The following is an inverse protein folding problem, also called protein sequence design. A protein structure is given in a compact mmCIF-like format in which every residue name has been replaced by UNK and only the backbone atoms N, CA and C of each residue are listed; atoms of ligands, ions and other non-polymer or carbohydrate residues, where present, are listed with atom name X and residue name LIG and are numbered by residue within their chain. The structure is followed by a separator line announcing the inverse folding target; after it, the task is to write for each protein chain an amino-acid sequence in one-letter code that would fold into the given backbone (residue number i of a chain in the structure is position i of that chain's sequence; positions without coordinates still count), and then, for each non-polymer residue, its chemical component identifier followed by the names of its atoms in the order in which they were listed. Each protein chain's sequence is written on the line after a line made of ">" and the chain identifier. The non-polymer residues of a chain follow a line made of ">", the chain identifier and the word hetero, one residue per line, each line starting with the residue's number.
data_IF_244978833841
#
_entry.id   IF_244978833841
#
_cell.length_a   1.000
_cell.length_b   1.000
_cell.length_c   1.000
_cell.angle_alpha   90.00
_cell.angle_beta   90.00
_cell.angle_gamma   90.00
#
_symmetry.space_group_name_H-M   'P 1'
#
loop_
_entity.id
_entity.type
_entity.pdbx_description
1 polymer ?
#
# COMPACT_ATOMS: atom_id res chain seq x y z
N UNK A 1 1.90 13.23 9.29
CA UNK A 1 2.32 11.88 8.29
C UNK A 1 2.75 12.40 7.42
N UNK A 2 3.85 11.15 6.53
CA UNK A 2 4.49 11.18 5.47
C UNK A 2 3.31 10.16 3.97
N UNK A 3 2.81 10.62 3.40
CA UNK A 3 2.27 10.24 2.34
C UNK A 3 3.19 10.02 1.06
N UNK A 4 2.67 8.41 1.00
CA UNK A 4 3.42 7.53 -0.53
C UNK A 4 3.84 8.63 -1.50
N UNK A 5 2.98 10.05 -1.96
CA UNK A 5 3.47 10.31 -3.07
C UNK A 5 3.34 11.97 -2.74
N UNK A 6 3.03 12.71 -3.55
CA UNK A 6 2.65 14.06 -3.46
C UNK A 6 0.99 14.48 -3.46
N UNK A 7 0.06 15.07 -2.67
CA UNK A 7 -1.36 15.42 -2.22
C UNK A 7 -1.60 15.64 -3.81
N UNK A 8 -1.13 16.53 -4.48
CA UNK A 8 -1.61 16.56 -5.97
C UNK A 8 -1.96 15.67 -7.04
N UNK A 9 -1.56 14.43 -6.96
CA UNK A 9 -1.61 13.21 -7.35
C UNK A 9 -2.33 12.79 -7.26
N UNK A 10 -3.14 12.73 -5.70
CA UNK A 10 -3.96 12.00 -5.13
C UNK A 10 -5.25 11.74 -6.18
N UNK A 11 -5.83 12.87 -6.37
CA UNK A 11 -7.31 12.23 -6.86
C UNK A 11 -7.08 11.82 -8.23
N UNK A 12 -6.35 11.88 -9.11
CA UNK A 12 -6.05 11.30 -10.30
C UNK A 12 -5.68 10.08 -10.38
N UNK A 13 -4.40 9.81 -9.05
CA UNK A 13 -4.16 8.11 -8.90
C UNK A 13 -5.73 7.47 -8.31
N UNK A 14 -6.40 8.01 -7.51
CA UNK A 14 -7.34 7.31 -7.45
C UNK A 14 -8.42 6.92 -8.08
N UNK A 15 -8.48 8.02 -9.36
CA UNK A 15 -9.40 7.82 -10.61
C UNK A 15 -8.74 6.66 -11.27
N UNK A 16 -7.50 6.69 -11.68
CA UNK A 16 -6.65 5.65 -12.30
C UNK A 16 -6.87 4.40 -12.17
N UNK A 17 -7.27 3.90 -10.32
CA UNK A 17 -7.27 2.79 -10.07
C UNK A 17 -8.03 2.44 -9.52
N UNK A 18 -9.07 3.37 -9.91
CA UNK A 18 -10.64 3.09 -10.00
C UNK A 18 -11.29 2.36 -11.09
N UNK A 19 -10.76 3.40 -12.25
CA UNK A 19 -11.20 3.06 -13.56
C UNK A 19 -10.24 1.32 -14.19
N UNK A 20 -9.14 1.57 -13.47
CA UNK A 20 -8.79 -0.13 -13.44
C UNK A 20 -9.34 -1.21 -13.20
N UNK A 21 -9.49 -0.98 -11.84
CA UNK A 21 -10.61 -2.08 -11.09
C UNK A 21 -12.04 -2.33 -11.92
N UNK A 22 -12.70 -1.34 -12.81
CA UNK A 22 -13.78 -1.09 -12.97
C UNK A 22 -13.85 -1.73 -14.26
N UNK A 23 -12.73 -1.38 -14.95
CA UNK A 23 -12.57 -1.67 -16.46
C UNK A 23 -11.97 -3.55 -16.32
N UNK A 24 -11.23 -3.78 -15.68
CA UNK A 24 -10.76 -5.17 -15.49
C UNK A 24 -12.10 -6.11 -15.16
N UNK A 25 -12.87 -6.16 -14.06
CA UNK A 25 -13.46 -6.27 -13.51
C UNK A 25 -15.22 -6.41 -14.75
N UNK A 26 -15.81 -5.55 -14.70
CA UNK A 26 -17.30 -5.18 -15.84
C UNK A 26 -16.89 -5.49 -16.90
N UNK A 27 -15.46 -4.86 -17.79
CA UNK A 27 -15.95 -4.89 -18.79
C UNK A 27 -14.65 -6.55 -19.75
N UNK A 28 -13.22 -6.59 -19.17
CA UNK A 28 -12.56 -7.90 -19.30
C UNK A 28 -13.12 -9.18 -18.41
N UNK A 29 -13.93 -9.34 -17.73
CA UNK A 29 -14.94 -10.08 -16.83
C UNK A 29 -13.61 -11.13 -15.80
N UNK A 30 -12.34 -10.22 -15.55
CA UNK A 30 -11.63 -10.67 -14.56
C UNK A 30 -11.99 -10.27 -13.94
N UNK A 31 -12.13 -11.94 -12.55
CA UNK A 31 -12.77 -11.66 -11.15
C UNK A 31 -11.58 -10.60 -10.58
N UNK A 32 -12.22 -9.92 -9.42
CA UNK A 32 -11.64 -9.21 -8.56
C UNK A 32 -10.56 -9.31 -7.95
N UNK A 33 -10.74 -10.78 -7.27
CA UNK A 33 -9.71 -11.64 -6.23
C UNK A 33 -8.73 -11.55 -7.73
N UNK A 34 -8.84 -11.97 -9.01
CA UNK A 34 -7.40 -12.63 -9.96
C UNK A 34 -7.27 -11.17 -10.49
N UNK A 35 -7.59 -10.44 -10.43
CA UNK A 35 -7.59 -8.60 -10.73
C UNK A 35 -6.23 -8.24 -9.55
N UNK A 36 -6.52 -8.67 -8.28
CA UNK A 36 -5.72 -7.86 -7.28
C UNK A 36 -4.46 -8.64 -7.37
N UNK A 37 -4.56 -10.39 -7.64
CA UNK A 37 -3.44 -11.08 -7.84
C UNK A 37 -2.41 -10.52 -9.24
N UNK A 38 -3.28 -10.28 -10.25
CA UNK A 38 -2.27 -9.98 -11.16
C UNK A 38 -1.40 -8.58 -10.74
N UNK A 39 -2.24 -7.18 -10.07
CA UNK A 39 -2.04 -6.18 -10.02
C UNK A 39 -0.75 -6.16 -8.98
N UNK A 40 -0.90 -6.63 -8.03
CA UNK A 40 0.16 -7.09 -7.04
C UNK A 40 1.61 -7.96 -7.64
N UNK A 41 1.04 -8.66 -8.44
CA UNK A 41 2.78 -9.31 -8.92
C UNK A 41 3.47 -8.49 -9.98
N UNK A 42 2.64 -7.66 -10.58
CA UNK A 42 3.13 -6.70 -11.91
C UNK A 42 4.19 -5.55 -11.26
N UNK A 43 4.74 -5.24 -12.30
CA UNK A 43 5.99 -4.00 -12.05
C UNK A 43 4.64 -2.60 -11.80
N UNK A 44 3.56 -2.80 -12.05
CA UNK A 44 2.52 -1.15 -12.27
C UNK A 44 2.16 -1.34 -10.58
N UNK A 45 1.76 -2.01 -10.09
CA UNK A 45 1.62 -1.78 -8.77
C UNK A 45 2.93 -1.24 -7.70
N UNK A 46 3.97 -1.47 -7.87
CA UNK A 46 5.30 -1.46 -7.65
C UNK A 46 5.60 0.75 -7.86
N UNK A 47 5.37 0.51 -9.09
CA UNK A 47 5.33 2.08 -9.57
C UNK A 47 4.42 3.47 -9.08
N UNK A 48 3.15 2.64 -8.81
CA UNK A 48 2.54 3.67 -8.36
C UNK A 48 2.13 3.82 -6.79
N UNK A 49 2.93 2.58 -5.63
CA UNK A 49 3.84 2.99 -4.52
C UNK A 49 4.96 3.87 -4.41
N UNK A 50 5.36 3.90 -5.50
CA UNK A 50 6.65 4.85 -5.46
C UNK A 50 6.52 6.02 -5.82
N UNK A 51 4.81 6.04 -6.72
CA UNK A 51 4.70 7.95 -6.37
C UNK A 51 5.19 8.09 -8.15
N UNK A 52 5.80 7.01 -9.07
CA UNK A 52 5.93 7.49 -10.74
C UNK A 52 4.98 8.56 -11.13
N UNK A 53 5.17 9.24 -11.54
CA UNK A 53 4.03 9.93 -12.01
C UNK A 53 3.19 9.85 -13.33
N UNK A 54 3.87 8.94 -14.15
CA UNK A 54 3.72 8.34 -15.16
C UNK A 54 2.38 7.08 -15.19
N UNK A 55 2.35 6.64 -13.71
CA UNK A 55 1.63 5.47 -13.64
C UNK A 55 0.55 5.79 -12.63
N UNK A 56 0.60 7.51 -11.98
CA UNK A 56 -0.18 7.90 -10.75
C UNK A 56 -1.25 8.76 -11.88
N UNK A 57 -0.70 9.83 -12.67
CA UNK A 57 -1.37 10.96 -13.80
C UNK A 57 -1.74 10.91 -15.08
N UNK A 58 -0.06 9.85 -15.48
CA UNK A 58 0.03 9.81 -17.09
C UNK A 58 -0.83 8.73 -17.92
N UNK A 59 -1.69 7.31 -17.12
CA UNK A 59 -1.70 6.41 -17.54
C UNK A 59 -3.50 6.77 -17.20
N UNK A 60 -4.33 5.88 -18.13
CA UNK A 60 -5.72 5.73 -17.98
C UNK A 60 -5.43 4.00 -17.02
N UNK A 61 -6.79 4.05 -16.38
CA UNK A 61 -7.47 2.77 -15.79
C UNK A 61 -7.12 1.91 -16.87
N UNK A 62 -7.85 1.85 -18.14
CA UNK A 62 -7.42 1.02 -19.19
C UNK A 62 -6.05 0.59 -19.16
N UNK A 63 -5.01 1.30 -19.81
CA UNK A 63 -3.88 1.69 -19.74
C UNK A 63 -2.87 0.49 -18.82
N UNK A 64 -3.46 0.56 -17.43
CA UNK A 64 -2.86 0.18 -16.53
C UNK A 64 -3.55 -1.11 -16.53
N UNK A 65 -4.56 -1.43 -16.97
CA UNK A 65 -5.35 -3.17 -16.93
C UNK A 65 -4.24 -3.81 -18.10
N UNK A 66 -4.49 -3.26 -19.25
CA UNK A 66 -3.56 -3.67 -20.23
C UNK A 66 -2.25 -4.38 -19.83
N UNK A 67 -1.56 -3.21 -19.34
CA UNK A 67 -0.01 -3.38 -18.65
C UNK A 67 -0.14 -4.46 -17.93
N UNK A 68 -1.19 -4.34 -16.93
CA UNK A 68 -1.04 -5.44 -16.12
C UNK A 68 -0.72 -6.74 -16.76
N UNK A 69 -2.07 -6.90 -17.66
CA UNK A 69 -2.25 -8.54 -17.83
C UNK A 69 -1.14 -8.93 -19.07
N UNK A 70 -0.81 -7.59 -19.74
CA UNK A 70 0.28 -8.14 -20.58
C UNK A 70 2.09 -8.77 -19.83
N UNK A 71 2.20 -8.10 -18.75
CA UNK A 71 3.03 -8.17 -18.13
C UNK A 71 3.18 -9.68 -17.19
N UNK A 72 1.61 -10.04 -16.80
CA UNK A 72 1.26 -11.28 -15.97
C UNK A 72 1.01 -12.44 -16.56
N UNK A 73 0.41 -12.28 -17.88
CA UNK A 73 -0.40 -13.37 -18.42
C UNK A 73 0.01 -13.46 -19.98
N UNK A 74 1.06 -12.92 -20.46
CA UNK A 74 1.46 -12.63 -21.90
C UNK A 74 0.38 -12.32 -22.81
N UNK A 75 -0.72 -11.52 -22.48
CA UNK A 75 -2.12 -11.67 -23.25
C UNK A 75 -2.25 -10.58 -23.52
N UNK A 76 -2.70 -9.84 -24.53
CA UNK A 76 -3.09 -8.62 -25.15
C UNK A 76 -4.80 -8.41 -24.90
N UNK A 77 -5.11 -7.61 -24.08
CA UNK A 77 -6.69 -6.99 -24.12
C UNK A 77 -6.91 -6.04 -25.14
N UNK A 78 -8.20 -6.33 -25.53
CA UNK A 78 -8.76 -6.05 -26.88
C UNK A 78 -10.24 -5.54 -26.80
N UNK A 79 -10.62 -5.37 -25.21
CA UNK A 79 -11.60 -5.37 -25.14
C UNK A 79 -12.21 -3.90 -24.99
N UNK A 80 -13.30 -3.21 -25.95
CA UNK A 80 -13.73 -1.60 -25.88
C UNK A 80 -14.21 -1.64 -24.48
N UNK A 81 -13.98 -0.16 -23.99
CA UNK A 81 -14.69 -0.09 -22.60
C UNK A 81 -15.78 0.30 -22.83
N UNK A 82 -16.72 -0.52 -21.81
CA UNK A 82 -18.06 -0.04 -21.62
C UNK A 82 -18.36 1.23 -21.49
N UNK A 83 -19.47 2.31 -22.22
CA UNK A 83 -19.82 4.03 -21.49
C UNK A 83 -20.81 3.12 -20.19
N UNK A 84 -20.32 3.23 -18.90
CA UNK A 84 -21.50 3.18 -17.96
C UNK A 84 -21.69 4.85 -17.03
N UNK A 85 -23.18 4.68 -17.02
CA UNK A 85 -23.95 5.76 -16.82
C UNK A 85 -23.57 5.78 -15.14
N UNK A 86 -22.64 6.36 -14.43
CA UNK A 86 -22.17 6.32 -12.91
C UNK A 86 -20.95 5.42 -12.46
N UNK A 87 -20.55 5.79 -11.36
CA UNK A 87 -19.19 5.10 -10.89
C UNK A 87 -19.97 3.48 -10.22
N UNK A 88 -18.90 2.39 -10.64
CA UNK A 88 -18.84 0.92 -10.24
C UNK A 88 -18.97 0.59 -8.88
N UNK A 89 -19.12 -0.18 -8.02
CA UNK A 89 -18.86 -0.75 -6.73
C UNK A 89 -17.31 -0.77 -7.08
N UNK A 90 -16.74 -2.03 -8.29
CA UNK A 90 -15.35 -1.47 -8.64
C UNK A 90 -14.07 -0.42 -8.89
N UNK A 91 -15.11 0.64 -8.79
CA UNK A 91 -14.48 2.04 -9.26
C UNK A 91 -13.76 2.49 -7.94
N UNK A 92 -14.97 2.44 -6.70
CA UNK A 92 -15.20 2.77 -5.40
C UNK A 92 -14.08 1.88 -4.95
N UNK A 93 -13.88 0.96 -4.84
CA UNK A 93 -12.86 -0.01 -4.60
C UNK A 93 -11.46 -0.01 -4.73
N UNK A 94 -11.45 0.48 -5.94
CA UNK A 94 -9.86 0.53 -6.52
C UNK A 94 -9.42 2.23 -6.24
N UNK A 95 -10.44 3.15 -6.42
CA UNK A 95 -10.32 4.54 -5.23
C UNK A 95 -10.24 4.47 -4.01
N UNK A 96 -11.06 3.60 -3.04
CA UNK A 96 -10.60 3.76 -1.56
C UNK A 96 -9.24 3.10 -1.70
N UNK A 97 -8.92 1.83 -2.28
CA UNK A 97 -7.59 1.46 -1.99
C UNK A 97 -6.39 2.17 -2.48
N UNK A 98 -6.48 3.02 -3.78
CA UNK A 98 -5.53 4.01 -3.71
C UNK A 98 -5.31 4.97 -2.84
N UNK A 99 -6.59 5.81 -2.31
CA UNK A 99 -6.73 6.64 -1.05
C UNK A 99 -5.89 5.72 -0.15
N UNK A 100 -6.11 4.55 0.67
CA UNK A 100 -5.67 4.19 1.63
C UNK A 100 -3.95 4.13 1.18
N UNK A 101 -3.59 3.21 0.35
CA UNK A 101 -2.12 3.65 -0.10
C UNK A 101 -0.95 4.71 -0.46
N UNK A 102 -1.94 6.03 -0.23
CA UNK A 102 -1.68 7.24 -0.38
C UNK A 102 -1.17 7.74 1.32
N UNK A 103 -2.21 7.22 1.95
CA UNK A 103 -2.50 8.03 3.59
C UNK A 103 -1.43 7.15 4.05
N UNK A 104 -1.35 5.76 4.05
CA UNK A 104 -0.46 4.81 4.71
C UNK A 104 0.76 4.53 4.38
N UNK A 105 1.16 5.07 2.73
CA UNK A 105 2.42 4.74 2.56
C UNK A 105 2.74 3.09 2.29
N UNK A 106 1.77 2.29 2.55
CA UNK A 106 1.65 0.54 2.81
C UNK A 106 2.11 0.01 1.23
N UNK A 107 2.61 -1.00 0.95
CA UNK A 107 2.30 -1.63 -0.35
C UNK A 107 1.27 -2.54 -0.45
N UNK A 108 0.58 -2.35 -1.64
CA UNK A 108 -0.23 -2.91 -2.34
C UNK A 108 -0.34 -4.60 -1.66
N UNK A 109 0.74 -5.28 -2.09
CA UNK A 109 0.13 -6.70 -1.65
C UNK A 109 0.43 -6.70 0.11
N UNK A 110 0.77 -5.54 0.82
CA UNK A 110 0.15 -6.11 2.74
C UNK A 110 -1.03 -5.70 2.55
N UNK A 111 -1.41 -4.33 2.04
CA UNK A 111 -3.30 -3.99 1.92
C UNK A 111 -3.58 -5.31 1.83
N UNK A 112 -3.82 -5.94 0.78
CA UNK A 112 -4.20 -6.96 -0.24
C UNK A 112 -4.28 -8.25 0.53
N UNK A 113 -3.72 -8.91 1.69
CA UNK A 113 -3.28 -9.66 2.42
C UNK A 113 -4.28 -9.21 3.95
N UNK A 114 -4.59 -8.23 4.29
CA UNK A 114 -5.35 -7.86 5.23
C UNK A 114 -6.81 -7.56 5.15
N UNK A 115 -7.07 -7.39 3.82
CA UNK A 115 -8.72 -7.41 3.07
C UNK A 115 -8.47 -7.66 1.81
N UNK A 116 -9.60 -8.66 1.42
CA UNK A 116 -9.49 -9.26 0.43
C UNK A 116 -10.96 -8.70 -0.66
N UNK A 117 -10.85 -8.77 -1.89
CA UNK A 117 -11.77 -8.14 -2.58
C UNK A 117 -13.28 -8.35 -2.16
N UNK A 118 -13.59 -9.30 -2.23
CA UNK A 118 -15.19 -9.99 -1.42
C UNK A 118 -15.45 -8.47 0.20
N UNK A 119 -14.54 -8.55 1.33
CA UNK A 119 -14.44 -7.46 1.44
C UNK A 119 -14.76 -6.35 2.04
N UNK A 120 -14.20 -5.70 0.33
CA UNK A 120 -14.46 -4.60 0.04
C UNK A 120 -15.53 -4.83 -0.61
N UNK A 121 -16.24 -5.38 -1.42
CA UNK A 121 -17.40 -5.02 -2.12
C UNK A 121 -18.86 -5.28 -1.07
N UNK A 122 -17.84 -5.84 0.39
CA UNK A 122 -18.80 -5.32 1.79
C UNK A 122 -18.96 -4.22 2.42
N UNK A 123 -17.75 -4.00 2.42
CA UNK A 123 -17.50 -2.47 3.01
C UNK A 123 -18.01 -0.63 1.78
N UNK A 124 -18.44 -1.58 0.46
CA UNK A 124 -19.00 -0.43 -0.25
C UNK A 124 -20.21 -0.15 0.26
N UNK A 125 -20.95 -1.07 0.87
CA UNK A 125 -22.64 -0.47 1.16
C UNK A 125 -22.62 -0.07 2.27
N UNK A 126 -22.14 0.55 2.90
CA UNK A 126 -21.64 1.34 4.15
C UNK A 126 -20.97 2.37 4.49
N UNK A 127 -19.78 1.92 3.54
CA UNK A 127 -18.96 3.28 3.31
C UNK A 127 -18.80 4.14 1.94
N UNK A 128 -19.13 3.67 0.78
CA UNK A 128 -19.29 5.02 -0.26
C UNK A 128 -19.61 6.10 -0.37
N UNK A 129 -20.63 6.20 0.56
CA UNK A 129 -21.22 7.59 0.98
C UNK A 129 -20.17 8.37 1.98
N UNK A 130 -19.82 7.44 2.87
CA UNK A 130 -18.99 8.08 4.07
C UNK A 130 -17.83 8.89 3.89
N UNK A 131 -17.58 9.44 4.79
CA UNK A 131 -16.08 10.14 4.68
C UNK A 131 -14.77 8.88 4.44
N UNK A 132 -14.26 9.29 3.62
CA UNK A 132 -13.06 8.22 3.29
C UNK A 132 -11.85 7.90 4.28
N UNK A 133 -12.08 8.65 5.56
CA UNK A 133 -11.30 8.43 6.85
C UNK A 133 -11.56 6.76 7.36
N UNK A 134 -12.98 6.94 7.66
CA UNK A 134 -13.94 5.82 8.08
C UNK A 134 -13.09 4.38 7.51
N UNK A 135 -12.72 4.45 6.62
CA UNK A 135 -12.66 3.83 5.35
C UNK A 135 -10.96 3.13 5.73
N UNK A 136 -10.02 4.10 5.57
CA UNK A 136 -8.58 4.16 6.38
C UNK A 136 -8.38 3.52 7.93
N UNK A 137 -9.57 4.12 8.90
CA UNK A 137 -9.60 3.54 9.83
C UNK A 137 -9.83 2.49 10.37
N UNK A 138 -10.89 1.33 9.39
CA UNK A 138 -11.14 -0.05 9.66
C UNK A 138 -9.73 -0.55 9.18
N UNK A 139 -9.20 0.09 7.89
CA UNK A 139 -8.08 -0.93 7.42
C UNK A 139 -6.98 -0.81 8.14
N UNK A 140 -6.59 0.50 8.47
CA UNK A 140 -5.30 0.38 10.07
C UNK A 140 -5.83 -0.46 11.12
N UNK A 141 -6.72 -0.70 11.29
CA UNK A 141 -6.94 -1.91 12.54
C UNK A 141 -7.06 -3.17 12.41
N UNK A 142 -7.31 -3.41 10.97
CA UNK A 142 -7.05 -4.96 10.23
C UNK A 142 -5.83 -4.70 10.33
N UNK A 143 -5.15 -3.69 9.76
CA UNK A 143 -3.15 -3.70 9.42
C UNK A 143 -2.48 -4.38 11.33
N UNK A 144 -2.84 -3.65 11.90
CA UNK A 144 -2.75 -4.25 13.15
C UNK A 144 -2.70 -5.12 14.05
N UNK A 145 -3.91 -5.61 13.82
CA UNK A 145 -4.19 -6.68 13.68
C UNK A 145 -3.63 -8.37 13.28
N UNK A 146 -3.35 -7.96 11.77
CA UNK A 146 -2.33 -8.84 11.32
C UNK A 146 -0.87 -8.99 11.42
N UNK A 147 -0.09 -7.63 11.58
CA UNK A 147 1.18 -7.20 11.05
C UNK A 147 1.22 -6.89 12.80
N UNK A 148 1.46 -7.50 13.80
CA UNK A 148 2.00 -6.95 15.06
C UNK A 148 2.96 -6.10 14.88
N UNK A 149 3.23 -5.29 16.17
CA UNK A 149 4.11 -4.66 16.02
C UNK A 149 5.89 -4.98 15.62
N UNK A 150 6.25 -4.03 15.44
CA UNK A 150 7.87 -4.08 14.99
C UNK A 150 8.46 -4.19 16.23
N UNK A 151 9.58 -4.99 16.21
CA UNK A 151 10.70 -4.75 17.04
C UNK A 151 10.87 -3.77 17.57
N UNK A 152 11.33 -2.67 16.17
CA UNK A 152 11.93 -1.42 16.44
C UNK A 152 10.93 -0.62 17.24
N UNK A 153 9.63 -0.66 16.82
CA UNK A 153 8.95 -0.14 17.33
C UNK A 153 8.39 -0.31 19.06
N UNK A 154 8.24 -1.68 19.23
CA UNK A 154 7.81 -2.04 21.02
C UNK A 154 9.34 -1.74 21.33
N UNK A 155 10.86 -1.40 21.03
CA UNK A 155 11.76 -1.39 22.06
C UNK A 155 11.85 0.23 21.77
N UNK A 156 11.39 0.81 20.90
CA UNK A 156 11.28 2.59 21.01
C UNK A 156 10.54 3.35 21.91
N UNK A 157 8.92 2.55 21.96
CA UNK A 157 8.23 2.89 22.88
C UNK A 157 8.51 2.62 24.41
N UNK A 158 9.26 0.95 24.51
CA UNK A 158 9.22 0.48 25.71
C UNK A 158 10.55 2.15 26.32
N UNK A 159 11.35 2.25 25.40
CA UNK A 159 12.62 3.28 25.84
C UNK A 159 11.95 4.90 26.42
N UNK A 160 10.23 5.11 25.78
CA UNK A 160 10.04 6.27 26.17
C UNK A 160 9.79 7.31 24.90
N UNK A 161 10.63 6.47 23.58
CA UNK A 161 11.35 7.67 22.60
C UNK A 161 10.03 7.52 21.58
N UNK A 162 10.16 8.85 20.93
CA UNK A 162 9.88 9.30 19.92
C UNK A 162 10.35 9.23 18.73
N UNK A 163 9.82 8.98 17.07
CA UNK A 163 10.35 8.52 16.38
C UNK A 163 11.38 9.53 15.56
N UNK A 164 10.24 10.87 16.02
CA UNK A 164 11.87 12.05 15.94
C UNK A 164 12.40 12.40 16.32
N UNK A 165 12.77 12.10 17.90
CA UNK A 165 13.82 11.81 18.92
C UNK A 165 15.02 10.95 18.75
N UNK A 166 14.31 9.97 18.57
CA UNK A 166 15.31 8.29 17.83
C UNK A 166 16.34 8.50 17.02
N UNK A 167 15.27 9.45 15.73
CA UNK A 167 15.93 10.02 14.61
C UNK A 167 16.88 10.81 14.54
N UNK A 168 16.62 11.73 15.47
CA UNK A 168 17.68 12.79 16.01
C UNK A 168 18.87 12.37 16.57
N UNK A 169 18.58 11.42 17.61
CA UNK A 169 19.98 11.12 18.05
C UNK A 169 21.10 9.46 17.49
N UNK A 170 19.86 9.03 16.58
CA UNK A 170 20.77 7.93 15.89
C UNK A 170 21.53 8.77 14.45
N UNK A 171 21.12 10.10 13.98
CA UNK A 171 21.00 10.25 13.31
C UNK A 171 20.78 9.66 11.86
N UNK A 172 19.56 8.45 12.19
CA UNK A 172 19.26 8.01 10.64
C UNK A 172 17.63 8.60 10.23
N UNK A 173 17.61 8.92 9.10
CA UNK A 173 16.51 10.47 8.81
C UNK A 173 15.19 9.24 9.51
N UNK A 174 14.44 10.14 10.09
CA UNK A 174 13.26 9.95 10.57
C UNK A 174 11.65 9.17 9.46
N UNK A 175 12.00 9.53 8.17
CA UNK A 175 11.64 8.65 7.46
C UNK A 175 11.70 7.45 7.03
N UNK A 176 13.18 7.20 7.33
CA UNK A 176 13.62 5.40 7.54
C UNK A 176 13.07 5.00 8.71
N UNK A 177 13.14 5.58 9.87
CA UNK A 177 12.38 5.13 11.02
C UNK A 177 10.22 4.68 10.77
N UNK A 178 10.23 5.68 10.33
CA UNK A 178 8.85 5.28 9.86
C UNK A 178 8.64 4.23 9.30
N UNK A 179 9.18 3.94 7.55
CA UNK A 179 9.05 3.22 7.11
C UNK A 179 9.90 1.50 7.62
N UNK A 180 10.73 1.68 8.43
CA UNK A 180 11.35 0.65 8.87
C UNK A 180 9.86 -0.16 9.97
N UNK A 181 9.25 0.96 11.12
CA UNK A 181 8.09 0.47 12.28
C UNK A 181 6.68 0.18 10.78
N UNK A 182 6.50 0.74 9.74
CA UNK A 182 5.41 0.65 9.40
C UNK A 182 5.64 -0.79 8.19
N UNK A 183 7.12 -1.63 8.26
CA UNK A 183 6.69 -2.57 7.02
C UNK A 183 7.25 -2.12 5.84
N UNK A 184 7.37 -1.01 5.56
CA UNK A 184 7.53 -0.53 4.09
C UNK A 184 8.64 -0.36 3.62
N UNK A 185 10.23 -0.82 4.86
CA UNK A 185 11.34 -0.93 4.51
C UNK A 185 11.53 -2.10 5.62
N UNK A 186 12.16 -3.40 4.91
CA UNK A 186 12.50 -4.68 5.62
C UNK A 186 13.65 -3.94 6.14
N UNK A 187 13.91 -4.00 7.69
CA UNK A 187 14.63 -3.87 9.13
C UNK A 187 16.01 -4.73 8.83
N UNK A 188 15.80 -5.86 8.25
CA UNK A 188 16.83 -7.20 8.43
C UNK A 188 17.84 -6.87 7.24
N UNK A 189 17.41 -6.00 5.95
CA UNK A 189 18.16 -5.56 4.87
C UNK A 189 19.00 -4.27 4.83
N UNK A 190 18.59 -3.62 6.33
CA UNK A 190 19.32 -2.39 6.41
C UNK A 190 20.77 -2.29 6.54
N UNK A 191 21.50 -1.24 6.31
CA UNK A 191 23.06 -1.53 6.61
C UNK A 191 23.55 -1.83 8.02
N UNK A 192 24.28 -2.45 8.35
CA UNK A 192 25.32 -3.05 9.69
C UNK A 192 25.09 -1.26 10.51
N UNK A 193 25.35 -0.32 9.88
CA UNK A 193 25.65 0.92 10.33
C UNK A 193 24.11 1.69 11.06
N UNK A 194 23.29 1.32 9.99
CA UNK A 194 22.09 2.16 10.52
C UNK A 194 21.19 1.20 11.59
N UNK A 195 21.55 0.01 11.49
CA UNK A 195 20.98 -0.63 12.75
C UNK A 195 21.64 -0.21 14.09
N UNK A 196 23.26 -0.65 13.65
CA UNK A 196 24.08 -0.38 14.68
C UNK A 196 23.68 1.23 15.46
N UNK A 197 23.99 1.79 14.73
CA UNK A 197 23.08 3.57 15.36
C UNK A 197 21.89 3.45 16.13
N UNK A 198 20.58 2.46 15.62
CA UNK A 198 19.58 2.94 16.33
C UNK A 198 19.67 2.29 17.35
N UNK A 199 20.22 0.48 17.40
CA UNK A 199 20.27 -0.36 18.74
C UNK A 199 21.28 0.07 19.64
N UNK A 200 22.38 1.64 19.73
CA UNK A 200 22.99 2.16 20.43
C UNK A 200 22.06 3.10 21.27
N UNK A 201 20.99 4.09 20.19
CA UNK A 201 20.35 4.83 21.47
C UNK A 201 19.54 4.27 21.90
N UNK A 202 18.85 3.27 21.68
CA UNK A 202 17.86 1.95 22.59
C UNK A 202 18.22 1.31 23.41
N UNK A 203 19.72 1.05 23.50
CA UNK A 203 19.99 0.23 24.89
C UNK A 203 20.20 -1.11 24.40
N UNK A 204 19.80 -1.85 23.31
CA UNK A 204 19.59 -3.03 22.86
C UNK A 204 20.63 -3.30 21.74
N UNK A 205 20.65 -4.72 21.80
CA UNK A 205 21.60 -5.27 20.50
C UNK A 205 20.84 -5.15 19.10
N UNK A 206 21.33 -5.68 18.05
CA UNK A 206 20.82 -5.62 16.80
C UNK A 206 19.98 -6.89 16.24
N UNK A 207 20.45 -7.71 17.27
CA UNK A 207 19.68 -9.00 17.08
C UNK A 207 18.12 -8.74 17.45
N UNK A 208 17.96 -8.09 18.59
CA UNK A 208 16.81 -7.42 19.28
C UNK A 208 15.88 -6.69 18.19
N UNK A 209 16.72 -5.93 17.40
CA UNK A 209 15.81 -5.39 15.93
C UNK A 209 15.27 -5.76 15.08
N UNK A 210 15.84 -6.86 14.89
CA UNK A 210 15.86 -7.83 13.79
C UNK A 210 14.31 -8.24 13.62
N UNK A 211 13.49 -8.81 12.74
CA UNK A 211 12.08 -9.51 12.64
C UNK A 211 12.78 -10.72 11.98
N UNK A 212 12.06 -11.82 12.53
CA UNK A 212 11.88 -12.92 12.23
C UNK A 212 11.44 -12.93 10.97
N UNK A 213 12.15 -13.53 10.04
CA UNK A 213 11.51 -13.99 8.89
C UNK A 213 10.80 -14.79 8.82
N UNK A 214 9.57 -15.33 8.92
CA UNK A 214 8.41 -16.20 8.57
C UNK A 214 9.15 -17.39 6.97
N UNK A 215 10.17 -18.16 7.28
CA UNK A 215 10.46 -18.49 6.45
C UNK A 215 9.12 -20.16 6.39
N UNK A 216 8.24 -19.55 5.05
CA UNK A 216 7.86 -20.64 4.50
C UNK A 216 8.49 -21.88 4.09
#
# INVERSE_FOLDING_TARGET
>A
MIHAYRETYLSKAQSVLGDAFHYAVNTCGISGSDFIKLFVASSVSKRMENGEPAYLVGKSGIEIVVEVVAETMGKEIDEEPQIQMGRSREYWIGWAVAYYQWFSSRKYGDIFKVVSFEDLQNMYYTLHEADISKFADIIDKRMQEFFPETNLKRIRTGYGCTQAALAKLSGVSLRSIQMYEQRNKDINKASVETIHRIAKVLGCTIEDLMEKTHID
#
